data_IF_602946739495
#
_entry.id   IF_602946739495
#
_cell.length_a   1.000
_cell.length_b   1.000
_cell.length_c   1.000
_cell.angle_alpha   90.00
_cell.angle_beta   90.00
_cell.angle_gamma   90.00
#
_symmetry.space_group_name_H-M   'P 1'
#
loop_
_entity.id
_entity.type
_entity.pdbx_description
1 polymer ?
#
# COMPACT_ATOMS: atom_id res chain seq x y z
N UNK A 1 5.79 -25.36 13.44
CA UNK A 1 5.19 -24.22 14.05
C UNK A 1 3.52 -24.36 14.58
N UNK A 2 3.15 -24.28 16.28
CA UNK A 2 1.74 -24.19 16.31
C UNK A 2 0.68 -22.71 15.74
N UNK A 3 -0.45 -22.96 15.06
CA UNK A 3 -0.70 -22.18 14.42
C UNK A 3 -0.94 -21.26 15.07
N UNK A 4 -0.63 -20.02 14.80
CA UNK A 4 -1.54 -18.92 16.06
C UNK A 4 -2.49 -18.34 15.13
N UNK A 5 -3.02 -17.85 16.10
CA UNK A 5 -4.58 -17.01 16.00
C UNK A 5 -4.14 -15.68 15.15
N UNK A 6 -3.21 -15.46 14.86
CA UNK A 6 -2.25 -14.29 14.55
C UNK A 6 -1.78 -14.68 12.90
N UNK A 7 -2.06 -15.59 12.39
CA UNK A 7 -1.50 -16.22 11.61
C UNK A 7 -2.55 -16.41 10.51
N UNK A 8 -2.70 -15.64 9.21
CA UNK A 8 -3.68 -15.66 7.78
C UNK A 8 -3.77 -16.98 7.29
N UNK A 9 -4.89 -17.58 7.42
CA UNK A 9 -5.29 -19.13 6.88
C UNK A 9 -5.38 -18.46 5.03
N UNK A 10 -5.42 -19.63 4.68
CA UNK A 10 -5.35 -19.35 2.94
C UNK A 10 -4.68 -18.40 2.48
N UNK A 11 -3.42 -17.38 2.25
CA UNK A 11 -2.96 -17.07 2.31
C UNK A 11 -1.40 -17.51 1.34
N UNK A 12 -1.11 -16.75 0.08
CA UNK A 12 0.50 -17.07 -0.01
C UNK A 12 1.66 -16.40 0.09
N UNK A 13 2.84 -16.96 0.45
CA UNK A 13 4.18 -16.21 1.54
C UNK A 13 5.28 -17.26 0.81
N UNK A 14 6.14 -16.08 0.79
CA UNK A 14 7.66 -16.42 0.89
C UNK A 14 8.34 -16.45 1.50
N UNK A 15 8.31 -15.49 2.71
CA UNK A 15 9.30 -15.55 3.98
C UNK A 15 8.40 -15.99 5.08
N UNK A 16 8.68 -16.82 5.96
CA UNK A 16 8.25 -17.04 7.30
C UNK A 16 8.39 -16.12 8.09
N UNK A 17 7.93 -16.16 9.37
CA UNK A 17 7.66 -15.62 10.39
C UNK A 17 9.53 -14.59 10.86
N UNK A 18 10.31 -15.72 10.93
CA UNK A 18 11.74 -15.40 11.25
C UNK A 18 12.35 -15.14 10.16
N UNK A 19 11.73 -14.67 9.06
CA UNK A 19 12.95 -14.48 7.64
C UNK A 19 13.23 -15.32 6.62
N UNK A 20 13.26 -16.63 6.99
CA UNK A 20 13.64 -17.73 6.51
C UNK A 20 13.18 -17.83 5.12
N UNK A 21 13.08 -18.00 3.55
CA UNK A 21 12.74 -18.87 2.40
C UNK A 21 12.02 -19.37 2.62
N UNK A 22 10.68 -20.05 2.40
CA UNK A 22 10.12 -20.89 2.25
C UNK A 22 9.20 -21.46 0.37
N UNK A 23 9.88 -20.59 -0.14
CA UNK A 23 8.86 -20.20 -1.96
C UNK A 23 10.68 -19.79 -2.64
N UNK A 24 9.79 -19.59 -3.85
CA UNK A 24 11.14 -19.50 -4.83
C UNK A 24 10.77 -17.78 -4.70
N UNK A 25 12.05 -17.25 -4.44
CA UNK A 25 12.22 -15.73 -4.36
C UNK A 25 12.62 -14.87 -5.73
N UNK A 26 11.88 -14.58 -6.37
CA UNK A 26 12.30 -13.28 -7.64
C UNK A 26 12.31 -11.87 -7.56
N UNK A 27 12.95 -11.62 -6.66
CA UNK A 27 13.82 -10.49 -6.23
C UNK A 27 15.04 -10.34 -6.22
N UNK A 28 15.59 -9.23 -7.05
CA UNK A 28 17.05 -9.06 -7.08
C UNK A 28 17.65 -8.68 -5.45
N UNK A 29 18.83 -8.52 -4.92
CA UNK A 29 19.16 -8.42 -3.55
C UNK A 29 19.34 -6.83 -3.40
N UNK A 30 19.88 -5.93 -4.61
CA UNK A 30 19.78 -4.94 -4.57
C UNK A 30 18.41 -4.02 -4.43
N UNK A 31 17.43 -4.96 -5.18
CA UNK A 31 15.73 -4.40 -4.96
C UNK A 31 15.41 -4.72 -4.06
N UNK A 32 15.22 -6.11 -3.13
CA UNK A 32 15.01 -5.92 -1.90
C UNK A 32 15.45 -5.16 -0.64
N UNK A 33 16.85 -4.55 -0.79
CA UNK A 33 17.40 -3.88 0.04
C UNK A 33 16.71 -1.76 -0.20
N UNK A 34 16.47 -1.65 -1.41
CA UNK A 34 15.94 -0.45 -1.85
C UNK A 34 14.20 -0.81 -1.27
N UNK A 35 13.47 -2.00 -1.42
CA UNK A 35 12.26 -2.08 -0.96
C UNK A 35 12.72 -2.05 0.37
N UNK A 36 13.59 -2.93 1.45
CA UNK A 36 13.58 -2.09 2.79
C UNK A 36 13.88 -1.12 3.08
N UNK A 37 14.51 -0.14 2.63
CA UNK A 37 14.41 1.21 2.79
C UNK A 37 13.65 2.17 2.83
N UNK A 38 12.46 1.45 2.04
CA UNK A 38 10.86 2.37 1.58
C UNK A 38 10.32 1.71 2.42
N UNK A 39 10.44 0.29 3.18
CA UNK A 39 9.67 0.16 4.65
C UNK A 39 9.66 0.79 5.79
N UNK A 40 11.22 0.84 5.71
CA UNK A 40 11.80 1.59 7.33
C UNK A 40 10.97 3.23 6.83
N UNK A 41 11.43 4.06 5.99
CA UNK A 41 10.72 5.23 5.73
C UNK A 41 9.30 5.76 5.51
N UNK A 42 8.40 4.15 5.25
CA UNK A 42 6.94 3.95 5.65
C UNK A 42 6.25 4.24 7.26
N UNK A 43 8.10 3.22 7.90
CA UNK A 43 7.00 3.57 9.34
C UNK A 43 7.29 4.67 10.20
N UNK A 44 8.31 5.00 9.73
CA UNK A 44 9.24 6.77 9.92
C UNK A 44 7.88 7.79 10.07
N UNK A 45 7.51 7.87 8.90
CA UNK A 45 6.59 8.48 8.12
C UNK A 45 5.32 8.53 9.33
N UNK A 46 4.72 7.13 9.24
CA UNK A 46 3.67 6.88 9.96
C UNK A 46 3.87 7.47 10.94
N UNK A 47 4.94 7.07 11.92
CA UNK A 47 4.91 7.22 13.28
C UNK A 47 5.05 9.11 13.59
N UNK A 48 6.00 9.72 12.83
CA UNK A 48 5.66 11.49 12.62
C UNK A 48 4.47 11.97 12.70
N UNK A 49 3.18 11.37 11.81
CA UNK A 49 2.12 11.74 11.83
C UNK A 49 1.09 11.36 13.24
N UNK A 50 1.12 10.09 13.58
CA UNK A 50 0.47 9.27 14.98
C UNK A 50 0.74 10.83 15.59
N UNK A 51 2.03 11.44 16.02
CA UNK A 51 2.75 12.01 16.82
C UNK A 51 1.95 13.00 16.96
N UNK A 52 1.72 14.04 16.04
CA UNK A 52 0.77 14.94 15.49
C UNK A 52 -0.90 14.86 15.54
N UNK A 53 -0.64 14.33 16.12
CA UNK A 53 -2.40 13.80 16.81
C UNK A 53 -3.27 14.21 15.62
N UNK A 54 -3.48 13.81 14.57
CA UNK A 54 -3.75 14.90 12.84
C UNK A 54 -5.73 14.17 13.26
N UNK A 55 -6.24 15.17 12.95
CA UNK A 55 -8.08 14.53 13.14
C UNK A 55 -7.82 13.20 12.04
N UNK A 56 -8.60 12.43 12.93
CA UNK A 56 -9.11 11.14 12.25
C UNK A 56 -7.89 10.14 11.45
N UNK A 57 -6.16 10.67 11.90
CA UNK A 57 -5.24 9.65 11.73
C UNK A 57 -5.71 8.48 12.45
N UNK A 58 -5.27 7.39 11.68
CA UNK A 58 -5.13 6.71 11.75
C UNK A 58 -4.16 5.48 11.98
N UNK A 59 -2.75 4.64 12.66
CA UNK A 59 -1.76 4.74 12.05
C UNK A 59 -1.80 3.17 11.05
N UNK A 60 -0.97 3.39 9.55
CA UNK A 60 -0.69 2.92 8.77
C UNK A 60 0.98 1.62 9.50
N UNK A 61 0.85 1.53 10.60
CA UNK A 61 1.98 0.62 10.82
C UNK A 61 1.14 -1.18 10.41
N UNK A 62 2.27 -1.80 9.63
CA UNK A 62 1.70 -2.93 9.37
C UNK A 62 1.42 -2.89 7.75
N UNK A 63 0.97 -2.16 7.21
CA UNK A 63 0.12 -2.15 5.75
C UNK A 63 1.73 -1.44 4.68
N UNK A 64 3.23 -0.81 5.14
CA UNK A 64 4.57 -0.54 4.96
C UNK A 64 4.14 -1.30 3.54
N UNK A 65 4.36 -2.36 3.79
CA UNK A 65 4.97 -3.73 2.37
C UNK A 65 3.74 -3.27 0.98
N UNK A 66 2.50 -3.54 1.45
CA UNK A 66 1.51 -2.83 0.27
C UNK A 66 1.68 -1.62 -0.28
N UNK A 67 1.83 -0.73 0.78
CA UNK A 67 1.53 0.75 0.27
C UNK A 67 3.22 1.28 -0.96
N UNK A 68 4.55 0.82 -0.51
CA UNK A 68 5.77 1.02 -0.72
C UNK A 68 6.06 -0.24 -2.44
N UNK A 69 5.22 -1.03 -2.17
CA UNK A 69 5.06 -1.80 -3.17
C UNK A 69 4.10 -1.48 -4.22
N UNK A 70 3.24 -1.33 -3.92
CA UNK A 70 2.28 -0.35 -5.06
C UNK A 70 3.47 0.97 -5.58
N UNK A 71 3.69 1.49 -4.79
CA UNK A 71 4.67 2.58 -5.11
C UNK A 71 5.61 2.35 -6.27
N UNK A 72 6.59 1.28 -5.60
CA UNK A 72 7.84 1.10 -6.47
C UNK A 72 7.61 0.90 -7.46
N UNK A 73 6.71 -0.01 -8.32
CA UNK A 73 5.98 -1.27 -9.16
C UNK A 73 5.42 -0.32 -10.39
N UNK A 74 5.15 0.93 -10.09
CA UNK A 74 4.13 1.45 -10.95
C UNK A 74 4.90 2.40 -11.81
N UNK A 75 4.69 2.80 -13.12
CA UNK A 75 5.78 2.95 -14.06
C UNK A 75 5.35 4.92 -13.90
N UNK A 76 5.58 5.80 -14.32
CA UNK A 76 5.82 7.09 -14.24
C UNK A 76 4.68 7.70 -14.91
N UNK A 77 3.93 7.23 -15.67
CA UNK A 77 2.82 7.68 -16.31
C UNK A 77 1.54 6.99 -15.97
N UNK A 78 1.50 5.85 -14.97
CA UNK A 78 0.46 5.70 -14.58
C UNK A 78 0.44 6.01 -13.08
N UNK A 79 -0.67 5.51 -12.57
CA UNK A 79 -1.62 6.88 -11.67
C UNK A 79 -2.22 5.66 -10.51
N UNK A 80 -1.97 6.25 -9.21
CA UNK A 80 -2.44 4.69 -7.99
C UNK A 80 -3.35 6.24 -7.57
N UNK A 81 -5.03 5.34 -7.31
CA UNK A 81 -5.62 5.69 -6.44
C UNK A 81 -5.38 5.12 -4.95
N UNK A 82 -5.04 5.83 -3.85
CA UNK A 82 -4.73 5.34 -2.70
C UNK A 82 -5.99 5.96 -1.87
N UNK A 83 -6.33 4.88 -0.49
CA UNK A 83 -7.15 5.29 0.23
C UNK A 83 -6.32 6.15 1.24
N UNK A 84 -7.00 6.47 2.61
CA UNK A 84 -6.69 7.28 3.45
C UNK A 84 -5.26 7.11 4.51
N UNK A 85 -4.89 6.13 4.11
CA UNK A 85 -3.56 5.77 4.76
C UNK A 85 -2.61 4.88 4.09
N UNK A 86 -2.63 5.16 2.76
CA UNK A 86 -1.80 4.46 1.53
C UNK A 86 -0.34 5.40 1.50
N UNK A 87 0.29 5.78 2.62
CA UNK A 87 0.81 7.07 2.36
C UNK A 87 2.61 6.64 2.13
N UNK A 88 2.67 5.29 2.14
CA UNK A 88 3.87 4.53 2.02
C UNK A 88 3.74 4.69 0.39
N UNK A 89 2.96 5.02 -0.50
CA UNK A 89 2.92 4.95 -1.94
C UNK A 89 3.95 6.00 -2.23
N UNK A 90 3.98 6.94 -1.44
CA UNK A 90 5.21 8.33 -1.97
C UNK A 90 5.97 7.83 -1.58
N UNK A 91 6.59 7.15 -0.59
CA UNK A 91 8.05 6.40 -0.23
C UNK A 91 8.43 5.64 -1.55
N UNK A 92 7.26 4.74 -2.13
CA UNK A 92 7.44 4.04 -3.14
C UNK A 92 7.76 4.35 -4.27
N UNK A 93 6.81 5.72 -4.56
CA UNK A 93 7.14 6.43 -5.91
C UNK A 93 8.38 7.20 -6.12
N UNK A 94 9.40 7.46 -4.75
CA UNK A 94 10.54 7.84 -4.75
C UNK A 94 10.33 9.29 -4.72
N UNK A 95 9.31 10.02 -4.09
CA UNK A 95 9.03 11.65 -3.61
C UNK A 95 10.29 11.75 -2.74
N UNK A 96 10.97 13.17 -2.82
CA UNK A 96 11.87 13.49 -1.85
C UNK A 96 10.98 13.47 -0.48
N UNK A 97 11.41 13.37 0.66
CA UNK A 97 11.10 12.89 1.91
C UNK A 97 10.50 14.49 2.47
N UNK A 98 11.37 15.93 2.03
CA UNK A 98 10.73 16.71 2.28
C UNK A 98 9.42 17.68 1.45
N UNK A 99 9.10 16.27 0.32
CA UNK A 99 7.54 16.62 -0.79
C UNK A 99 7.08 16.29 0.13
N UNK A 100 7.24 14.86 0.76
CA UNK A 100 6.34 14.30 1.67
C UNK A 100 6.17 14.68 2.69
N UNK A 101 6.61 15.19 3.06
CA UNK A 101 6.40 16.29 4.43
C UNK A 101 5.38 16.95 4.18
N UNK A 102 5.77 17.73 3.38
CA UNK A 102 5.22 18.92 2.22
C UNK A 102 3.54 18.58 2.19
N UNK A 103 3.63 17.63 1.37
CA UNK A 103 2.03 17.15 0.92
C UNK A 103 1.52 16.87 1.81
N UNK A 104 1.91 15.62 3.28
CA UNK A 104 1.32 15.18 4.51
C UNK A 104 1.40 16.14 5.24
N UNK A 105 1.52 17.33 5.73
CA UNK A 105 1.39 18.53 6.82
C UNK A 105 0.07 19.49 5.87
N UNK A 106 0.36 19.66 4.65
CA UNK A 106 -0.22 20.39 3.30
C UNK A 106 0.13 21.73 3.31
N UNK A 107 -0.74 22.98 3.25
CA UNK A 107 -0.29 23.98 2.97
C UNK A 107 -0.42 24.80 1.42
N UNK A 108 -0.07 25.67 1.74
CA UNK A 108 -0.50 26.14 0.13
C UNK A 108 0.36 25.49 -0.77
N UNK A 109 1.35 25.15 -0.07
CA UNK A 109 2.49 24.69 -1.29
C UNK A 109 2.53 23.18 -1.52
N UNK A 110 1.20 22.77 -1.04
CA UNK A 110 1.35 21.16 -1.22
C UNK A 110 0.00 21.28 -2.53
N UNK A 111 0.14 20.09 -3.37
CA UNK A 111 -0.63 19.97 -4.58
C UNK A 111 -1.71 20.32 -4.25
N UNK A 112 -2.64 19.52 -3.33
CA UNK A 112 -4.02 19.64 -2.47
C UNK A 112 -3.83 21.49 -2.15
N UNK A 113 -2.71 22.54 -1.98
CA UNK A 113 -3.00 23.58 -1.35
C UNK A 113 -3.40 23.45 -0.45
N UNK A 114 -3.55 22.64 0.78
CA UNK A 114 -3.91 22.70 2.20
C UNK A 114 -5.86 22.65 2.19
N UNK A 115 -6.30 22.23 0.84
CA UNK A 115 -8.20 21.74 0.90
C UNK A 115 -8.17 20.85 1.37
N UNK A 116 -7.11 19.65 1.29
CA UNK A 116 -7.05 18.33 1.73
C UNK A 116 -6.91 18.07 3.60
N UNK A 117 -7.02 17.07 4.18
CA UNK A 117 -7.26 16.73 5.56
C UNK A 117 -5.19 16.56 5.43
N UNK A 118 -4.65 17.19 6.83
CA UNK A 118 -3.48 16.78 7.18
C UNK A 118 -3.21 15.23 7.00
N UNK A 119 -2.11 14.83 7.09
CA UNK A 119 -1.77 13.12 6.34
C UNK A 119 -2.37 12.81 4.84
N UNK A 120 -2.85 13.47 4.25
CA UNK A 120 -2.98 13.63 2.68
C UNK A 120 -2.26 13.23 1.76
N UNK A 121 -1.50 12.84 0.78
CA UNK A 121 -0.40 13.13 -0.05
C UNK A 121 -1.02 12.96 -0.97
N UNK A 122 -0.91 14.00 -1.83
CA UNK A 122 -1.28 13.79 -3.49
C UNK A 122 0.35 14.59 -4.14
N UNK A 123 0.22 14.14 -5.43
CA UNK A 123 1.50 14.37 -6.01
C UNK A 123 1.51 14.22 -7.75
N UNK A 124 0.64 14.50 -8.53
CA UNK A 124 0.35 14.73 -9.97
C UNK A 124 1.36 14.48 -10.61
N UNK A 125 2.72 14.57 -10.67
CA UNK A 125 3.77 15.01 -10.85
C UNK A 125 4.08 13.17 -10.76
N UNK A 126 3.99 12.99 -9.27
CA UNK A 126 3.95 11.50 -9.50
C UNK A 126 2.98 10.35 -9.78
N UNK A 127 1.88 11.00 -10.26
CA UNK A 127 0.62 10.14 -10.97
C UNK A 127 0.08 9.52 -9.31
N UNK A 128 0.16 10.37 -8.28
CA UNK A 128 -0.74 9.89 -6.81
C UNK A 128 -2.05 11.03 -7.07
N UNK A 129 -3.26 10.08 -6.80
CA UNK A 129 -4.46 10.94 -7.36
C UNK A 129 -5.29 11.51 -5.44
N UNK A 130 -5.79 12.60 -5.65
CA UNK A 130 -6.19 12.84 -4.14
C UNK A 130 -7.16 11.75 -3.53
N UNK A 131 -6.71 11.22 -2.68
CA UNK A 131 -8.01 10.16 -1.84
C UNK A 131 -9.57 11.12 -2.04
N UNK A 132 -10.79 10.13 -1.57
CA UNK A 132 -11.71 10.42 -2.14
C UNK A 132 -12.10 10.70 -0.61
N UNK A 133 -13.37 11.92 -0.33
CA UNK A 133 -14.01 11.99 0.97
C UNK A 133 -14.65 11.77 1.15
N UNK A 134 -15.94 10.92 0.12
CA UNK A 134 -17.10 9.50 -0.70
C UNK A 134 -16.55 8.65 0.07
N UNK A 135 -16.56 7.85 0.87
CA UNK A 135 -16.31 6.52 1.22
C UNK A 135 -16.37 5.70 -0.42
N UNK A 136 -15.55 5.00 -0.90
CA UNK A 136 -15.23 4.04 -2.14
C UNK A 136 -15.34 4.72 -3.41
N UNK A 137 -15.66 5.93 -3.61
CA UNK A 137 -15.95 6.77 -4.92
C UNK A 137 -14.48 6.92 -5.61
N UNK A 138 -13.53 6.58 -5.11
CA UNK A 138 -12.09 6.59 -6.04
C UNK A 138 -11.98 5.47 -6.56
N UNK A 139 -12.85 4.35 -6.70
CA UNK A 139 -12.65 2.80 -7.24
C UNK A 139 -13.32 3.44 -8.73
N UNK A 140 -14.65 3.98 -8.60
CA UNK A 140 -15.18 4.34 -10.08
C UNK A 140 -14.47 5.16 -10.51
N UNK A 141 -13.54 6.31 -9.94
CA UNK A 141 -12.63 7.08 -10.66
C UNK A 141 -11.69 6.60 -11.39
N UNK A 142 -10.67 5.49 -10.72
CA UNK A 142 -9.93 4.97 -10.93
C UNK A 142 -10.14 3.89 -12.37
N UNK A 143 -11.36 3.65 -12.07
CA UNK A 143 -11.96 2.51 -13.51
C UNK A 143 -12.46 3.28 -14.78
N UNK A 144 -12.86 4.51 -14.48
CA UNK A 144 -12.47 5.57 -15.66
C UNK A 144 -11.30 5.92 -15.97
N UNK A 145 -10.74 5.82 -15.56
CA UNK A 145 -8.94 6.49 -15.74
C UNK A 145 -8.81 5.04 -16.02
N UNK A 146 -9.08 3.76 -15.87
CA UNK A 146 -8.45 2.69 -16.75
C UNK A 146 -9.04 2.43 -17.88
N UNK A 147 -10.07 2.80 -18.08
CA UNK A 147 -10.97 2.91 -18.76
C UNK A 147 -10.31 3.72 -20.12
N UNK A 148 -10.11 4.96 -20.18
CA UNK A 148 -9.54 6.04 -20.86
C UNK A 148 -8.03 5.90 -21.05
N UNK A 149 -7.46 5.15 -20.54
CA UNK A 149 -5.83 4.26 -20.53
C UNK A 149 -5.95 3.44 -21.63
N UNK A 150 -7.19 2.67 -21.57
CA UNK A 150 -7.41 1.43 -22.36
C UNK A 150 -7.82 1.87 -23.71
N UNK A 151 -8.97 3.13 -23.94
CA UNK A 151 -8.93 3.67 -25.66
C UNK A 151 -7.88 4.28 -26.13
N UNK A 152 -6.93 4.78 -25.31
CA UNK A 152 -5.94 5.66 -25.95
C UNK A 152 -4.59 5.06 -26.07
N UNK A 153 -4.64 3.39 -26.03
CA UNK A 153 -4.01 2.27 -26.18
C UNK A 153 -2.73 2.91 -25.73
N UNK A 154 -2.49 3.57 -24.06
CA UNK A 154 -1.53 3.62 -23.45
C UNK A 154 -0.47 2.44 -23.15
N UNK A 155 -1.29 0.76 -23.23
CA UNK A 155 -0.29 0.04 -22.31
C UNK A 155 -0.13 0.50 -20.48
N UNK A 156 -0.60 1.65 -20.24
CA UNK A 156 -0.60 1.65 -18.67
C UNK A 156 -1.99 0.91 -18.09
N UNK A 157 -1.68 0.20 -16.91
CA UNK A 157 -2.14 0.26 -15.70
C UNK A 157 -3.01 1.18 -14.72
N UNK A 158 -3.99 1.28 -13.96
CA UNK A 158 -4.48 2.15 -12.80
C UNK A 158 -4.44 1.31 -11.76
N UNK A 159 -4.28 1.53 -10.78
CA UNK A 159 -4.34 1.17 -9.48
C UNK A 159 -4.94 1.77 -8.50
N UNK A 160 -6.16 0.83 -7.87
CA UNK A 160 -6.74 1.36 -6.75
C UNK A 160 -6.79 1.00 -5.27
N UNK A 161 -6.18 1.52 -4.52
CA UNK A 161 -6.18 1.10 -2.92
C UNK A 161 -7.77 0.87 -2.50
N UNK A 162 -7.24 -0.18 -1.18
CA UNK A 162 -8.76 0.32 -0.59
C UNK A 162 -8.64 -0.78 0.65
N UNK A 163 -9.05 -0.43 1.89
CA UNK A 163 -9.49 -1.78 3.06
C UNK A 163 -10.89 -2.54 2.97
N UNK A 164 -10.42 -3.28 3.32
CA UNK A 164 -11.55 -4.68 3.21
C UNK A 164 -13.04 -4.26 3.52
N UNK A 165 -13.27 -3.27 4.52
CA UNK A 165 -14.51 -2.60 4.33
C UNK A 165 -15.42 -2.24 3.45
N UNK A 166 -14.73 -1.92 2.23
CA UNK A 166 -15.31 -1.05 1.03
C UNK A 166 -16.07 -2.14 0.31
N UNK A 167 -15.91 -3.42 0.58
CA UNK A 167 -16.21 -4.55 -0.15
C UNK A 167 -17.97 -4.89 0.23
N UNK A 168 -18.05 -4.02 0.96
CA UNK A 168 -19.62 -3.93 1.43
C UNK A 168 -20.60 -3.29 0.84
N UNK A 169 -20.02 -2.40 -0.28
CA UNK A 169 -20.87 -1.36 -0.76
C UNK A 169 -20.95 -1.24 -2.10
N UNK A 170 -22.64 -0.73 -2.60
CA UNK A 170 -22.77 -0.98 -3.99
C UNK A 170 -21.32 -0.38 -4.99
N UNK A 171 -21.12 0.52 -4.40
CA UNK A 171 -20.21 0.98 -5.12
C UNK A 171 -18.72 0.03 -5.74
N UNK A 172 -18.37 -0.60 -5.20
CA UNK A 172 -17.36 -1.80 -4.82
C UNK A 172 -18.21 -2.41 -6.09
N UNK A 173 -18.57 -3.23 -5.85
CA UNK A 173 -19.22 -4.41 -6.56
C UNK A 173 -20.30 -3.70 -7.99
N UNK A 174 -20.65 -1.99 -8.02
CA UNK A 174 -20.98 -1.95 -9.72
C UNK A 174 -19.00 -1.62 -10.39
N UNK A 175 -18.13 -1.39 -9.48
CA UNK A 175 -17.12 -0.72 -10.12
C UNK A 175 -15.96 -2.36 -10.68
N UNK A 176 -16.18 -3.18 -9.83
CA UNK A 176 -16.02 -4.49 -10.40
C UNK A 176 -16.14 -5.19 -11.17
N UNK A 177 -17.54 -4.98 -11.38
CA UNK A 177 -18.19 -5.87 -11.87
C UNK A 177 -18.14 -4.68 -13.98
N UNK A 178 -17.88 -3.42 -13.58
CA UNK A 178 -17.94 -2.72 -14.61
C UNK A 178 -16.39 -2.62 -15.37
N UNK A 179 -15.51 -3.40 -14.39
CA UNK A 179 -14.11 -3.66 -14.37
C UNK A 179 -13.77 -4.31 -15.67
N UNK A 180 -14.21 -6.12 -15.13
CA UNK A 180 -14.65 -7.12 -15.50
C UNK A 180 -15.26 -7.02 -17.30
N UNK A 181 -16.61 -6.51 -17.24
CA UNK A 181 -16.93 -6.09 -18.28
C UNK A 181 -16.53 -5.70 -19.33
N UNK A 182 -15.63 -4.53 -18.87
CA UNK A 182 -14.74 -3.62 -20.15
C UNK A 182 -13.18 -4.25 -20.32
N UNK A 183 -13.12 -5.30 -19.59
CA UNK A 183 -11.38 -5.73 -19.49
C UNK A 183 -10.74 -4.58 -19.02
N UNK A 184 -11.36 -4.02 -17.95
CA UNK A 184 -10.36 -2.82 -17.80
C UNK A 184 -8.89 -2.99 -17.30
N UNK A 185 -7.86 -2.46 -17.84
CA UNK A 185 -6.15 -2.40 -17.14
C UNK A 185 -6.30 -1.90 -15.86
N UNK A 186 -7.07 -2.48 -14.90
CA UNK A 186 -7.16 -2.05 -13.62
C UNK A 186 -6.88 -2.79 -12.42
N UNK A 187 -5.77 -2.84 -11.51
CA UNK A 187 -5.48 -3.27 -10.14
C UNK A 187 -6.17 -2.99 -9.22
N UNK A 188 -7.09 -3.65 -8.35
CA UNK A 188 -7.65 -3.28 -7.11
C UNK A 188 -6.88 -4.26 -5.98
N UNK A 189 -6.35 -2.98 -5.35
CA UNK A 189 -4.97 -3.68 -4.20
C UNK A 189 -5.90 -3.71 -2.83
N UNK A 190 -6.56 -4.62 -2.21
CA UNK A 190 -7.69 -4.57 -0.96
C UNK A 190 -6.47 -4.95 -0.10
N UNK A 191 -6.06 -4.09 1.06
CA UNK A 191 -5.75 -4.39 2.30
C UNK A 191 -7.01 -5.27 3.29
N UNK A 192 -6.85 -6.43 3.75
CA UNK A 192 -7.76 -6.85 4.35
C UNK A 192 -6.83 -7.17 6.05
N UNK A 193 -7.62 -6.45 7.21
CA UNK A 193 -7.39 -6.82 8.36
C UNK A 193 -7.32 -8.39 9.01
N UNK A 194 -6.92 -8.63 9.89
CA UNK A 194 -6.65 -9.40 10.56
C UNK A 194 -7.53 -9.39 11.82
N UNK A 195 -8.28 -9.95 11.75
CA UNK A 195 -9.82 -9.30 13.15
C UNK A 195 -9.95 -7.91 12.95
N UNK A 196 -10.84 -7.66 11.88
CA UNK A 196 -10.90 -5.59 12.23
C UNK A 196 -12.35 -5.85 13.56
N UNK A 197 -11.60 -4.83 14.46
CA UNK A 197 -12.46 -4.37 15.40
C UNK A 197 -12.68 -5.53 16.36
N UNK A 198 -11.41 -6.53 16.51
CA UNK A 198 -11.70 -7.63 17.43
C UNK A 198 -13.05 -9.17 17.26
N UNK A 199 -13.54 -9.21 15.54
CA UNK A 199 -14.50 -10.03 15.16
C UNK A 199 -13.28 -10.83 14.44
N UNK A 200 -13.79 -11.75 13.54
CA UNK A 200 -12.65 -12.41 12.57
C UNK A 200 -13.14 -11.41 11.11
N UNK A 201 -12.54 -11.37 10.75
CA UNK A 201 -12.72 -10.49 9.34
C UNK A 201 -13.47 -10.96 8.32
N UNK A 202 -13.86 -12.61 8.19
CA UNK A 202 -15.11 -13.29 7.80
C UNK A 202 -16.50 -12.62 8.30
N UNK A 203 -16.35 -12.20 9.55
CA UNK A 203 -17.62 -11.49 10.11
C UNK A 203 -18.14 -10.36 9.83
N UNK A 204 -17.59 -9.83 9.24
CA UNK A 204 -18.08 -8.50 8.36
C UNK A 204 -18.31 -8.85 6.74
N UNK A 205 -17.73 -10.08 6.10
CA UNK A 205 -17.21 -10.57 5.05
C UNK A 205 -18.83 -10.80 4.35
N UNK A 206 -19.08 -10.71 3.34
CA UNK A 206 -19.78 -11.43 2.30
C UNK A 206 -19.02 -13.01 1.56
N UNK A 207 -19.05 -14.16 1.81
CA UNK A 207 -18.50 -14.57 1.49
C UNK A 207 -17.01 -14.92 2.39
N UNK A 208 -16.24 -15.95 2.22
CA UNK A 208 -14.72 -16.37 2.32
C UNK A 208 -13.43 -15.28 2.31
N UNK A 209 -13.83 -14.74 1.61
CA UNK A 209 -12.62 -13.64 1.40
C UNK A 209 -12.74 -12.54 0.04
N UNK A 210 -12.29 -11.36 0.14
CA UNK A 210 -12.29 -10.49 -0.82
C UNK A 210 -11.79 -10.92 -2.24
N UNK A 211 -10.63 -11.94 -2.47
CA UNK A 211 -9.90 -12.16 -3.55
C UNK A 211 -11.24 -13.69 -4.18
N UNK A 212 -12.13 -14.23 -3.00
CA UNK A 212 -13.05 -14.94 -3.83
C UNK A 212 -14.38 -14.33 -4.21
N UNK A 213 -14.53 -12.98 -3.58
CA UNK A 213 -15.84 -12.15 -4.35
C UNK A 213 -15.46 -11.77 -5.71
N UNK A 214 -14.40 -10.87 -5.59
CA UNK A 214 -13.69 -10.86 -6.53
C UNK A 214 -13.30 -12.18 -7.94
N UNK A 215 -12.80 -13.04 -7.65
CA UNK A 215 -13.06 -14.22 -8.33
C UNK A 215 -14.50 -14.52 -9.17
N UNK A 216 -15.81 -14.32 -8.51
CA UNK A 216 -16.70 -14.57 -8.75
C UNK A 216 -17.16 -13.52 -9.94
N UNK A 217 -16.85 -12.80 -9.85
CA UNK A 217 -17.05 -11.35 -11.15
C UNK A 217 -16.12 -11.99 -12.46
N UNK A 218 -15.40 -12.92 -12.38
CA UNK A 218 -14.31 -13.43 -13.41
C UNK A 218 -12.84 -12.22 -13.14
N UNK A 219 -12.47 -11.71 -12.34
CA UNK A 219 -11.63 -11.07 -12.32
C UNK A 219 -10.69 -11.94 -11.59
N UNK A 220 -9.19 -11.94 -11.94
CA UNK A 220 -8.16 -12.30 -11.67
C UNK A 220 -7.22 -12.47 -9.91
N UNK A 221 -7.51 -12.98 -8.98
CA UNK A 221 -7.28 -12.66 -7.47
C UNK A 221 -6.09 -13.86 -7.08
N UNK A 222 -5.49 -12.66 -6.43
CA UNK A 222 -4.55 -13.30 -5.36
C UNK A 222 -4.69 -12.80 -3.69
N UNK A 223 -4.25 -14.09 -2.95
CA UNK A 223 -4.66 -13.90 -1.32
C UNK A 223 -2.94 -13.75 -0.94
N UNK A 224 -2.73 -12.67 0.04
CA UNK A 224 -1.23 -13.11 -0.22
C UNK A 224 -0.44 -12.27 1.52
N UNK A 225 -0.25 -13.22 2.39
CA UNK A 225 0.54 -12.24 3.79
C UNK A 225 1.04 -11.01 3.44
N UNK A 226 0.45 -10.08 3.78
CA UNK A 226 0.63 -8.65 3.84
C UNK A 226 2.23 -8.46 4.64
N UNK A 227 2.47 -9.14 5.75
CA UNK A 227 3.10 -9.06 6.51
C UNK A 227 4.86 -9.36 6.08
N UNK A 228 4.51 -10.42 4.33
CA UNK A 228 5.63 -10.92 3.68
C UNK A 228 5.76 -9.70 2.41
N UNK A 229 7.13 -8.78 2.36
CA UNK A 229 7.11 -7.78 1.72
C UNK A 229 7.35 -8.26 0.21
N UNK A 230 8.19 -9.29 0.39
CA UNK A 230 8.49 -10.25 -1.32
C UNK A 230 7.24 -11.05 -1.59
N UNK A 231 6.25 -11.70 -0.82
CA UNK A 231 5.59 -11.97 -1.70
C UNK A 231 4.35 -11.01 -2.25
N UNK A 232 4.00 -10.39 -1.44
CA UNK A 232 3.40 -8.94 -1.59
C UNK A 232 4.11 -8.16 -3.11
N UNK A 233 5.55 -7.68 -3.07
CA UNK A 233 6.04 -7.30 -4.26
C UNK A 233 5.81 -8.26 -5.36
N UNK A 234 5.88 -9.35 -5.60
CA UNK A 234 5.94 -10.36 -6.23
C UNK A 234 4.72 -10.26 -7.51
N UNK A 235 3.69 -10.37 -6.31
CA UNK A 235 2.72 -10.94 -6.70
C UNK A 235 1.95 -9.54 -7.52
N UNK A 236 2.10 -8.22 -6.93
CA UNK A 236 1.46 -7.11 -7.48
C UNK A 236 2.34 -6.42 -8.71
N UNK A 237 3.42 -7.04 -8.89
CA UNK A 237 4.56 -7.13 -10.23
C UNK A 237 4.04 -7.99 -11.46
N UNK A 238 3.20 -9.10 -10.61
CA UNK A 238 2.55 -10.01 -11.87
C UNK A 238 1.60 -9.12 -11.91
N UNK A 239 0.30 -8.91 -11.26
CA UNK A 239 -0.82 -8.10 -11.17
C UNK A 239 -1.02 -7.08 -12.33
N UNK A 240 0.46 -5.85 -12.04
CA UNK A 240 0.28 -5.01 -12.85
C UNK A 240 0.52 -5.46 -14.22
N UNK A 241 1.70 -6.26 -14.48
CA UNK A 241 2.22 -7.10 -15.68
C UNK A 241 0.99 -7.44 -16.69
N UNK A 242 0.08 -8.51 -16.01
CA UNK A 242 -1.46 -8.70 -17.00
C UNK A 242 -2.22 -7.55 -16.78
N UNK A 243 -2.73 -6.60 -16.08
CA UNK A 243 -3.17 -5.42 -16.70
C UNK A 243 -2.74 -4.95 -17.44
N UNK A 244 -1.17 -4.38 -18.16
CA UNK A 244 -0.61 -3.82 -19.10
C UNK A 244 -0.84 -4.21 -20.31
N UNK A 245 -0.47 -6.09 -20.41
CA UNK A 245 -0.51 -6.75 -21.17
C UNK A 245 -2.06 -7.17 -21.85
N UNK A 246 -3.28 -6.41 -20.68
CA UNK A 246 -4.43 -6.49 -21.51
C UNK A 246 -5.34 -7.94 -21.12
N UNK A 247 -4.70 -8.42 -20.03
CA UNK A 247 -5.20 -9.46 -19.36
C UNK A 247 -6.41 -9.77 -18.18
N UNK A 248 -7.21 -8.34 -18.54
CA UNK A 248 -8.11 -7.87 -18.07
C UNK A 248 -7.63 -7.16 -16.60
N UNK A 249 -8.86 -6.97 -15.32
CA UNK A 249 -8.63 -6.73 -13.96
C UNK A 249 -7.75 -7.39 -13.07
N UNK A 250 -7.25 -7.44 -11.70
CA UNK A 250 -6.45 -7.75 -11.10
C UNK A 250 -7.10 -7.58 -9.97
N UNK A 251 -7.00 -8.29 -9.13
CA UNK A 251 -7.51 -7.88 -7.57
C UNK A 251 -6.03 -8.54 -6.46
N UNK A 252 -5.68 -7.77 -5.94
CA UNK A 252 -4.58 -8.54 -4.82
C UNK A 252 -5.41 -8.31 -3.62
N UNK A 253 -5.50 -9.25 -2.65
CA UNK A 253 -5.98 -9.36 -1.34
C UNK A 253 -4.53 -9.04 -0.37
N UNK A 254 -4.30 -8.12 0.01
CA UNK A 254 -3.04 -8.31 1.07
C UNK A 254 -3.44 -8.56 2.69
N UNK A 255 -3.28 -9.73 3.07
CA UNK A 255 -3.79 -9.89 4.56
C UNK A 255 -2.93 -9.27 5.95
N UNK A 256 -3.39 -8.00 6.22
CA UNK A 256 -3.00 -7.36 7.47
C UNK A 256 -2.58 -7.62 8.89
N UNK A 257 -1.80 -7.26 9.93
CA UNK A 257 -1.56 -7.23 11.68
C UNK A 257 -3.37 -6.00 11.78
N UNK A 258 -4.06 -6.19 12.47
CA UNK A 258 -5.02 -5.14 13.25
C UNK A 258 -4.64 -3.63 13.57
N UNK A 259 -5.45 -2.82 12.90
CA UNK A 259 -5.25 -1.55 12.96
C UNK A 259 -4.64 -1.33 14.57
N UNK A 260 -4.12 -0.56 14.53
CA UNK A 260 -4.24 0.62 16.45
C UNK A 260 -2.71 0.33 17.15
N UNK A 261 -2.00 -0.40 16.67
CA UNK A 261 -0.64 -0.59 17.23
C UNK A 261 0.05 -1.19 15.95
N UNK A 262 1.67 -1.05 16.43
CA UNK A 262 2.70 -1.47 16.16
C UNK A 262 2.19 -2.95 15.89
N UNK A 263 2.71 -3.50 14.40
CA UNK A 263 1.87 -5.30 14.36
C UNK A 263 3.48 -5.36 15.23
N UNK A 264 2.80 -6.99 15.73
CA UNK A 264 3.65 -7.94 16.77
C UNK A 264 4.74 -7.95 15.44
N UNK A 265 6.38 -8.56 16.03
CA UNK A 265 7.57 -8.88 15.34
C UNK A 265 7.29 -9.77 14.85
N UNK A 266 6.70 -11.06 14.58
CA UNK A 266 6.17 -12.12 13.89
C UNK A 266 5.09 -11.43 12.57
N UNK A 267 4.62 -10.46 12.66
CA UNK A 267 3.65 -10.11 11.86
C UNK A 267 4.30 -8.85 11.45
N UNK A 268 5.51 -8.22 11.61
CA UNK A 268 5.56 -7.23 11.26
C UNK A 268 6.56 -6.91 10.02
N UNK A 269 6.13 -6.81 8.97
CA UNK A 269 6.70 -6.70 7.50
C UNK A 269 8.58 -6.13 7.05
N UNK A 270 8.62 -4.65 8.21
CA UNK A 270 9.93 -4.40 8.19
C UNK A 270 10.72 -5.31 9.01
N UNK A 271 9.91 -5.90 10.39
CA UNK A 271 11.11 -6.75 10.97
C UNK A 271 11.75 -8.58 9.65
N UNK A 272 10.13 -8.87 9.63
CA UNK A 272 10.57 -9.83 8.72
C UNK A 272 11.27 -9.55 7.00
N UNK A 273 11.55 -8.48 6.53
CA UNK A 273 12.32 -8.34 5.37
C UNK A 273 13.68 -8.03 6.38
N UNK A 274 14.06 -7.38 7.53
CA UNK A 274 15.10 -7.20 7.84
C UNK A 274 15.95 -8.45 8.45
N UNK A 275 15.21 -9.38 8.68
CA UNK A 275 15.62 -11.07 9.05
C UNK A 275 16.28 -11.44 8.16
N UNK A 276 15.24 -11.12 7.15
CA UNK A 276 15.84 -12.11 5.77
C UNK A 276 17.44 -11.28 5.21
N UNK A 277 17.20 -10.20 4.77
CA UNK A 277 18.39 -9.12 4.59
C UNK A 277 19.60 -9.60 5.35
N UNK A 278 19.49 -9.78 7.01
CA UNK A 278 20.26 -10.01 8.13
C UNK A 278 21.41 -11.33 7.72
N UNK A 279 20.43 -12.47 7.04
CA UNK A 279 21.03 -13.62 7.23
C UNK A 279 22.01 -13.80 5.98
N UNK A 280 21.47 -13.02 5.24
CA UNK A 280 22.26 -12.62 3.92
C UNK A 280 23.39 -11.82 3.73
N UNK A 281 23.58 -11.28 5.16
CA UNK A 281 24.80 -9.95 5.38
C UNK A 281 24.44 -8.54 4.43
N UNK A 282 23.26 -8.20 4.33
CA UNK A 282 22.71 -7.09 3.85
C UNK A 282 21.96 -6.76 4.27
N UNK A 283 22.22 -6.39 5.78
CA UNK A 283 21.57 -5.54 6.81
C UNK A 283 22.66 -5.40 7.56
N UNK A 284 22.76 -4.13 8.32
CA UNK A 284 23.26 -4.28 9.18
C UNK A 284 22.34 -2.42 10.35
N UNK A 285 22.58 -2.71 11.37
CA UNK A 285 21.96 -1.87 12.20
C UNK A 285 22.62 -0.12 11.97
N UNK A 286 23.29 0.34 11.40
CA UNK A 286 23.90 1.25 10.36
C UNK A 286 23.31 1.60 9.46
N UNK A 287 22.84 0.71 8.71
CA UNK A 287 22.16 1.20 7.39
C UNK A 287 20.60 1.17 7.26
N UNK A 288 19.92 0.67 8.64
CA UNK A 288 18.25 1.33 9.29
C UNK A 288 18.59 2.38 9.59
N UNK A 289 19.77 2.61 10.62
CA UNK A 289 19.82 4.25 11.11
C UNK A 289 20.29 5.67 10.22
N UNK A 290 20.85 5.50 8.93
CA UNK A 290 20.95 6.29 8.30
C UNK A 290 19.59 6.46 7.38
N UNK A 291 18.58 5.43 7.16
CA UNK A 291 17.79 5.68 6.44
C UNK A 291 16.52 6.54 7.15
N UNK A 292 16.55 5.96 8.49
CA UNK A 292 16.08 6.66 9.81
C UNK A 292 15.95 8.46 10.07
N UNK A 293 17.60 8.53 9.97
CA UNK A 293 18.28 10.04 9.86
C UNK A 293 17.96 11.01 8.77
N UNK A 294 17.96 10.45 7.81
CA UNK A 294 17.93 10.89 6.60
C UNK A 294 16.07 11.25 6.22
N UNK A 295 15.54 10.62 7.02
CA UNK A 295 13.95 10.55 6.80
C UNK A 295 13.19 11.80 7.76
N UNK A 296 13.72 11.43 9.27
CA UNK A 296 13.51 12.38 9.89
C UNK A 296 14.00 13.85 10.03
N UNK A 297 15.28 13.98 9.52
CA UNK A 297 15.78 14.89 9.43
C UNK A 297 15.66 16.44 8.12
N UNK A 298 14.96 15.38 7.27
CA UNK A 298 13.72 15.70 6.06
C UNK A 298 12.32 16.21 6.47
N UNK A 299 11.89 16.18 7.43
CA UNK A 299 10.60 15.57 7.49
C UNK A 299 10.66 16.80 8.69
N UNK A 300 11.86 16.65 9.82
CA UNK A 300 11.65 17.76 11.08
C UNK A 300 11.92 19.08 10.01
N UNK A 301 12.66 19.83 9.20
CA UNK A 301 13.20 20.46 9.02
C UNK A 301 11.39 21.19 8.10
N UNK A 302 11.66 20.53 7.42
CA UNK A 302 10.15 21.15 6.37
C UNK A 302 9.02 20.97 7.63
N UNK A 303 8.52 20.53 8.72
CA UNK A 303 7.40 20.62 9.62
C UNK A 303 8.02 21.95 10.13
N UNK A 304 8.86 22.15 10.59
CA UNK A 304 9.47 23.31 11.37
C UNK A 304 9.21 24.60 10.80
N UNK A 305 9.80 24.45 9.12
CA UNK A 305 9.69 25.77 8.68
C UNK A 305 8.05 25.71 8.05
N UNK A 306 6.86 24.91 7.81
CA UNK A 306 5.63 25.52 7.58
C UNK A 306 4.81 25.82 9.05
N UNK A 307 5.28 25.05 9.73
CA UNK A 307 5.13 25.91 11.22
C UNK A 307 5.44 27.17 11.71
N UNK A 308 6.93 27.42 11.05
CA UNK A 308 6.74 29.34 11.09
C UNK A 308 6.59 29.96 10.08
N UNK A 309 5.66 29.84 9.00
CA UNK A 309 5.47 30.38 8.31
C UNK A 309 3.75 30.60 8.49
N UNK A 310 3.36 29.69 9.35
CA UNK A 310 1.65 30.08 10.03
C UNK A 310 1.42 30.86 10.75
N UNK A 311 2.39 31.58 11.47
CA UNK A 311 2.97 32.51 12.55
C UNK A 311 3.22 33.48 11.62
#
# INVERSE_FOLDING_TARGET
MEHSPWDPEDVEFLLAADGEPVGEIRIEALEARALYKQLVAARCLDHKLAQRRLPMWVSSAGEEATSTCVGALVSAEEWVYPGPRDVGVAIGRGLPFDEIARQALGGAQADHRGRLRAGTIVSHSAGIAPPSAALGMHLPLAAGHAHAAKLSRLGHATIAMFGEGLTTTGVFHETISLAACCELPLVFVCKSQLWPDQAPAEAGLLGDSVADRARSCGVWTRRVDGADPLIVHQTLRHALLRAREGSGPALVETVISPMRQDPPPHRDPVERLRRYLDTRGQWTKTFQDVVEAEFNTAFDKTANALEAAAV
#
